data_IF_054960507471
#
_entry.id   IF_054960507471
#
_cell.length_a   1.000
_cell.length_b   1.000
_cell.length_c   1.000
_cell.angle_alpha   90.00
_cell.angle_beta   90.00
_cell.angle_gamma   90.00
#
_symmetry.space_group_name_H-M   'P 1'
#
loop_
_entity.id
_entity.type
_entity.pdbx_description
1 polymer ?
#
# COMPACT_ATOMS: atom_id res chain seq x y z
N UNK A 1 6.89 43.25 -46.75
CA UNK A 1 7.62 41.84 -46.57
C UNK A 1 7.66 41.57 -44.93
N UNK A 2 8.55 42.58 -44.37
CA UNK A 2 9.10 43.07 -42.66
C UNK A 2 8.25 42.50 -42.23
N UNK A 3 6.55 43.10 -42.25
CA UNK A 3 5.91 43.64 -41.17
C UNK A 3 5.28 42.10 -41.20
N UNK A 4 4.95 41.73 -42.59
CA UNK A 4 3.88 39.85 -42.70
C UNK A 4 4.85 38.89 -41.87
N UNK A 5 6.03 39.13 -41.99
CA UNK A 5 7.08 38.31 -41.69
C UNK A 5 6.95 37.94 -39.69
N UNK A 6 7.33 39.83 -39.26
CA UNK A 6 6.99 39.99 -38.12
C UNK A 6 5.34 39.16 -37.59
N UNK A 7 4.24 40.03 -38.27
CA UNK A 7 3.33 39.15 -38.17
C UNK A 7 3.02 37.44 -38.03
N UNK A 8 3.54 37.15 -39.27
CA UNK A 8 3.26 35.44 -38.81
C UNK A 8 4.14 35.06 -37.42
N UNK A 9 5.31 35.69 -37.35
CA UNK A 9 6.32 35.04 -36.80
C UNK A 9 5.48 35.35 -34.79
N UNK A 10 5.00 36.51 -35.10
CA UNK A 10 4.13 36.78 -33.45
C UNK A 10 3.28 35.61 -33.71
N UNK A 11 1.86 35.39 -34.49
CA UNK A 11 1.14 34.80 -34.39
C UNK A 11 1.41 33.21 -34.33
N UNK A 12 2.82 32.27 -34.91
CA UNK A 12 3.66 31.38 -34.58
C UNK A 12 3.99 31.07 -33.03
N UNK A 13 4.70 32.24 -32.90
CA UNK A 13 5.61 31.77 -31.48
C UNK A 13 4.63 32.25 -30.03
N UNK A 14 3.27 32.86 -29.86
CA UNK A 14 2.34 33.75 -29.30
C UNK A 14 1.26 33.20 -29.37
N UNK A 15 0.45 33.08 -30.42
CA UNK A 15 -0.80 32.80 -30.40
C UNK A 15 -0.96 31.33 -30.56
N UNK A 16 -0.27 30.53 -31.50
CA UNK A 16 -0.18 28.82 -31.33
C UNK A 16 0.03 28.13 -30.45
N UNK A 17 1.29 28.56 -29.28
CA UNK A 17 1.40 27.81 -28.09
C UNK A 17 0.18 28.27 -26.98
N UNK A 18 -0.49 29.61 -27.01
CA UNK A 18 -1.88 29.88 -25.93
C UNK A 18 -3.13 29.15 -26.59
N UNK A 19 -2.87 28.65 -27.67
CA UNK A 19 -4.11 28.19 -28.41
C UNK A 19 -4.19 26.45 -27.54
N UNK A 20 -3.04 26.13 -28.34
CA UNK A 20 -2.46 25.06 -27.81
C UNK A 20 -2.48 24.30 -26.56
N UNK A 21 -2.23 25.57 -25.48
CA UNK A 21 -2.32 24.98 -24.21
C UNK A 21 -3.29 25.12 -23.56
N UNK A 22 -4.34 26.35 -24.02
CA UNK A 22 -5.87 26.20 -23.69
C UNK A 22 -6.47 24.71 -24.30
N UNK A 23 -6.57 24.72 -25.57
CA UNK A 23 -6.92 23.51 -25.90
C UNK A 23 -6.56 22.19 -25.13
N UNK A 24 -5.02 22.26 -24.44
CA UNK A 24 -4.51 21.17 -23.60
C UNK A 24 -5.48 21.16 -22.48
N UNK A 25 -5.99 22.46 -21.98
CA UNK A 25 -6.28 22.55 -20.90
C UNK A 25 -7.90 21.99 -20.99
N UNK A 26 -8.20 22.23 -21.80
CA UNK A 26 -10.44 21.43 -22.63
C UNK A 26 -9.96 20.19 -22.68
N UNK A 27 -8.63 19.93 -23.56
CA UNK A 27 -8.54 18.17 -23.10
C UNK A 27 -8.67 17.40 -21.79
N UNK A 28 -7.51 18.14 -21.09
CA UNK A 28 -7.26 17.56 -19.51
C UNK A 28 -8.71 17.82 -19.22
N UNK A 29 -9.51 18.89 -19.05
CA UNK A 29 -10.80 18.74 -18.45
C UNK A 29 -12.00 18.30 -19.24
N UNK A 30 -11.83 17.42 -20.05
CA UNK A 30 -12.74 16.57 -20.27
C UNK A 30 -12.27 14.89 -20.37
N UNK A 31 -10.98 14.94 -20.35
CA UNK A 31 -10.48 13.28 -19.29
C UNK A 31 -10.95 13.42 -18.15
N UNK A 32 -11.12 14.41 -17.59
CA UNK A 32 -10.82 14.53 -16.22
C UNK A 32 -12.36 13.89 -15.98
N UNK A 33 -12.99 13.76 -17.12
CA UNK A 33 -14.94 13.92 -16.78
C UNK A 33 -15.29 13.09 -17.51
N UNK A 34 -14.59 12.39 -18.33
CA UNK A 34 -14.99 11.36 -19.38
C UNK A 34 -15.39 9.98 -18.57
N UNK A 35 -14.79 9.86 -17.74
CA UNK A 35 -15.09 8.45 -16.82
C UNK A 35 -15.81 8.67 -15.70
N UNK A 36 -16.99 9.43 -16.15
CA UNK A 36 -18.15 9.39 -15.05
C UNK A 36 -19.35 8.50 -15.76
N UNK A 37 -19.80 8.25 -14.97
CA UNK A 37 -21.12 7.78 -15.23
C UNK A 37 -21.92 8.63 -15.88
N UNK A 38 -22.87 8.29 -17.21
CA UNK A 38 -23.41 9.20 -17.75
C UNK A 38 -25.29 9.29 -17.56
N UNK A 39 -25.23 7.89 -16.55
CA UNK A 39 -26.50 7.54 -16.49
C UNK A 39 -26.93 8.66 -14.90
N UNK A 40 -25.39 8.52 -13.95
CA UNK A 40 -25.50 9.04 -12.71
C UNK A 40 -26.01 10.57 -12.86
N UNK A 41 -27.06 11.21 -12.24
CA UNK A 41 -27.27 12.24 -12.05
C UNK A 41 -26.80 13.26 -11.15
N UNK A 42 -26.50 12.50 -10.11
CA UNK A 42 -26.11 13.39 -8.75
C UNK A 42 -24.20 14.07 -9.08
N UNK A 43 -24.16 15.47 -8.62
CA UNK A 43 -22.61 15.67 -8.94
C UNK A 43 -21.27 14.49 -8.50
N UNK A 44 -20.39 14.91 -8.74
CA UNK A 44 -18.96 14.12 -8.25
C UNK A 44 -18.61 14.77 -7.43
N UNK A 45 -18.16 13.96 -6.40
CA UNK A 45 -17.37 14.66 -5.32
C UNK A 45 -16.44 15.79 -5.52
N UNK A 46 -16.68 16.38 -4.59
CA UNK A 46 -15.81 17.54 -4.24
C UNK A 46 -14.26 17.52 -4.46
N UNK A 47 -13.40 18.68 -4.50
CA UNK A 47 -11.69 18.16 -4.82
C UNK A 47 -11.43 18.88 -6.40
N UNK A 48 -9.46 18.60 -6.35
CA UNK A 48 -9.32 19.59 -7.42
C UNK A 48 -8.76 18.50 -8.35
N UNK A 49 -8.63 18.33 -9.61
CA UNK A 49 -8.04 17.46 -10.65
C UNK A 49 -6.70 17.78 -10.69
N UNK A 50 -5.93 18.99 -10.00
CA UNK A 50 -4.92 19.63 -10.21
C UNK A 50 -4.29 19.98 -11.58
N UNK A 51 -2.33 19.74 -11.75
CA UNK A 51 -2.31 20.60 -12.75
C UNK A 51 -2.65 19.33 -14.25
N UNK A 52 -3.07 20.27 -15.59
CA UNK A 52 -2.70 18.90 -16.51
C UNK A 52 -1.61 17.87 -16.60
N UNK A 53 -2.16 16.80 -16.77
CA UNK A 53 -1.14 15.42 -17.39
C UNK A 53 -1.16 15.14 -15.72
N UNK A 54 -0.03 15.77 -14.93
CA UNK A 54 0.53 15.52 -13.42
C UNK A 54 -0.47 15.27 -12.83
N UNK A 55 -1.29 15.92 -12.43
CA UNK A 55 -2.48 16.12 -11.66
C UNK A 55 -1.70 17.13 -10.18
N UNK A 56 -2.50 15.42 -8.82
CA UNK A 56 -1.63 16.36 -7.61
C UNK A 56 -0.55 15.44 -7.59
N UNK A 57 0.21 14.61 -8.33
CA UNK A 57 0.95 13.30 -7.82
C UNK A 57 2.45 13.51 -7.43
N UNK A 58 2.88 14.94 -7.81
CA UNK A 58 3.78 15.18 -7.38
C UNK A 58 3.71 15.95 -6.00
N UNK A 59 2.74 16.43 -5.74
CA UNK A 59 2.23 16.89 -4.35
C UNK A 59 2.29 16.24 -3.58
N UNK A 60 1.47 15.14 -3.45
CA UNK A 60 1.54 13.85 -2.37
C UNK A 60 2.60 13.10 -2.35
N UNK A 61 3.75 13.37 -3.29
CA UNK A 61 5.00 12.77 -3.27
C UNK A 61 5.74 13.16 -2.42
N UNK A 62 5.85 14.74 -2.28
CA UNK A 62 6.37 15.51 -2.15
C UNK A 62 6.34 15.81 -0.32
N UNK A 63 4.80 16.21 -0.15
CA UNK A 63 4.39 16.97 1.21
C UNK A 63 3.76 15.77 2.29
N UNK A 64 3.32 14.48 1.03
CA UNK A 64 2.97 13.39 2.03
C UNK A 64 1.78 13.59 3.47
N UNK A 65 1.62 12.73 3.96
CA UNK A 65 1.26 13.35 5.17
C UNK A 65 0.38 15.28 4.89
N UNK A 66 1.00 15.92 4.65
CA UNK A 66 0.57 17.13 5.67
C UNK A 66 -0.72 17.58 3.92
N UNK A 67 -0.14 16.73 2.79
CA UNK A 67 -1.10 16.98 1.59
C UNK A 67 -2.40 16.10 2.19
N UNK A 68 -2.33 15.08 2.43
CA UNK A 68 -3.32 14.11 3.27
C UNK A 68 -4.40 15.21 3.62
N UNK A 69 -3.83 15.57 5.01
CA UNK A 69 -4.22 16.36 5.96
C UNK A 69 -5.53 17.58 5.37
N UNK A 70 -4.79 18.68 4.79
CA UNK A 70 -5.03 19.47 4.25
C UNK A 70 -5.87 19.35 3.11
N UNK A 71 -5.98 18.08 2.19
CA UNK A 71 -7.26 17.87 1.84
C UNK A 71 -8.67 17.71 2.02
N UNK A 72 -8.30 16.70 3.70
CA UNK A 72 -9.00 16.14 3.89
C UNK A 72 -10.10 17.69 4.77
N UNK A 73 -9.20 18.42 4.91
CA UNK A 73 -9.83 19.40 6.30
C UNK A 73 -10.91 20.72 4.76
N UNK A 74 -10.13 20.31 3.60
CA UNK A 74 -10.61 21.36 2.81
C UNK A 74 -11.98 20.60 1.89
N UNK A 75 -11.85 19.37 1.55
CA UNK A 75 -13.03 18.89 1.07
C UNK A 75 -14.22 17.81 1.40
N UNK A 76 -13.53 17.45 2.85
CA UNK A 76 -14.21 15.86 3.61
C UNK A 76 -13.31 14.52 3.55
N UNK A 77 -14.11 13.79 4.13
CA UNK A 77 -13.99 12.40 3.80
C UNK A 77 -14.20 12.07 2.58
N UNK A 78 -14.64 12.43 1.57
CA UNK A 78 -14.70 12.00 -0.12
C UNK A 78 -14.43 12.62 -0.83
N UNK A 79 -13.41 13.23 -1.36
CA UNK A 79 -13.10 13.95 -2.39
C UNK A 79 -12.66 13.62 -3.41
N UNK A 80 -12.46 13.81 -4.95
CA UNK A 80 -11.55 13.99 -6.17
C UNK A 80 -10.35 14.31 -5.97
N UNK A 81 -9.40 13.45 -6.70
CA UNK A 81 -8.05 13.86 -7.23
C UNK A 81 -7.47 13.50 -8.66
N UNK A 82 -6.74 13.59 -8.81
CA UNK A 82 -5.69 13.41 -9.94
C UNK A 82 -4.21 12.59 -9.16
N UNK A 83 -4.07 11.32 -9.37
CA UNK A 83 -2.97 10.67 -8.84
C UNK A 83 -2.52 9.74 -9.82
N UNK A 84 -0.77 9.37 -9.49
CA UNK A 84 -0.35 8.03 -10.66
C UNK A 84 -1.35 8.19 -12.10
N UNK A 85 -1.56 9.52 -12.86
CA UNK A 85 -2.23 9.14 -14.12
C UNK A 85 -3.40 9.07 -14.38
N UNK A 86 -4.12 8.83 -13.20
CA UNK A 86 -5.45 8.66 -13.25
C UNK A 86 -6.86 9.40 -12.27
N UNK A 87 -7.90 9.31 -12.95
CA UNK A 87 -8.19 10.28 -12.10
C UNK A 87 -9.35 9.73 -10.82
N UNK A 88 -9.01 10.02 -9.14
CA UNK A 88 -9.39 9.08 -8.09
C UNK A 88 -10.24 9.62 -7.12
N UNK A 89 -10.91 8.99 -6.67
CA UNK A 89 -11.39 9.24 -5.68
C UNK A 89 -11.19 8.57 -4.28
N UNK A 90 -10.83 9.72 -3.54
CA UNK A 90 -9.97 9.33 -2.56
C UNK A 90 -11.28 9.27 -1.07
N UNK A 91 -11.63 7.98 -0.30
CA UNK A 91 -12.60 8.09 0.67
C UNK A 91 -12.08 7.54 2.21
N UNK A 92 -12.67 7.55 2.65
CA UNK A 92 -12.49 7.39 4.14
C UNK A 92 -13.63 7.05 5.44
N UNK A 93 -13.20 6.97 6.07
CA UNK A 93 -14.49 6.32 7.48
C UNK A 93 -14.99 4.83 7.40
N UNK A 94 -15.43 4.48 8.78
CA UNK A 94 -16.10 2.92 8.80
C UNK A 94 -16.93 2.47 7.49
N UNK A 95 -18.31 3.34 7.55
CA UNK A 95 -19.07 3.24 6.64
C UNK A 95 -18.73 3.28 5.01
N UNK A 96 -17.79 3.88 4.64
CA UNK A 96 -17.94 4.06 2.98
C UNK A 96 -16.40 3.43 3.12
N UNK A 97 -15.89 3.07 3.65
CA UNK A 97 -14.94 1.81 3.50
C UNK A 97 -15.15 0.57 3.39
N UNK A 98 -16.35 0.12 4.42
CA UNK A 98 -17.06 -1.33 4.44
C UNK A 98 -17.59 -1.31 2.59
N UNK A 99 -18.29 -0.17 2.09
CA UNK A 99 -19.18 0.12 0.77
C UNK A 99 -18.19 -0.65 -0.29
N UNK A 100 -16.55 -0.15 0.01
CA UNK A 100 -15.48 -0.83 -1.20
C UNK A 100 -14.92 -2.34 -0.91
N UNK A 101 -14.72 -2.33 0.49
CA UNK A 101 -13.93 -3.52 1.01
C UNK A 101 -15.33 -4.74 0.63
N UNK A 102 -16.91 -4.44 0.76
CA UNK A 102 -17.77 -6.04 0.67
C UNK A 102 -18.10 -5.72 -0.76
N UNK A 103 -17.84 -4.40 -1.97
CA UNK A 103 -18.15 -4.42 -2.90
C UNK A 103 -16.81 -4.89 -4.06
N UNK A 104 -15.97 -5.78 -3.80
CA UNK A 104 -15.58 -5.98 -4.35
C UNK A 104 -15.83 -7.19 -4.96
N UNK A 105 -15.17 -7.17 -6.87
CA UNK A 105 -15.99 -8.01 -7.99
C UNK A 105 -17.24 -7.26 -8.07
N UNK A 106 -17.86 -6.20 -8.02
CA UNK A 106 -19.17 -5.56 -8.08
C UNK A 106 -19.24 -4.31 -8.27
N UNK A 107 -18.74 -3.18 -7.06
CA UNK A 107 -18.21 -2.25 -7.53
C UNK A 107 -17.13 -2.00 -7.51
N UNK A 108 -16.27 -2.63 -7.07
CA UNK A 108 -14.60 -2.17 -7.62
C UNK A 108 -14.11 -3.64 -7.67
N UNK A 109 -13.07 -3.50 -8.40
CA UNK A 109 -11.55 -4.38 -8.63
C UNK A 109 -10.28 -3.95 -8.16
N UNK A 110 -9.19 -4.91 -7.81
CA UNK A 110 -8.14 -4.36 -7.09
C UNK A 110 -7.36 -3.92 -8.06
N UNK A 111 -6.97 -2.66 -8.13
CA UNK A 111 -5.52 -2.55 -8.73
C UNK A 111 -4.47 -1.32 -7.87
N UNK A 112 -3.31 -2.09 -8.75
CA UNK A 112 -2.23 -1.31 -8.01
C UNK A 112 -1.74 -0.43 -8.82
N UNK A 113 -0.93 0.62 -8.75
CA UNK A 113 -0.19 1.57 -9.48
C UNK A 113 1.16 0.71 -10.36
N UNK A 114 1.28 1.43 -11.47
CA UNK A 114 2.38 0.66 -12.56
C UNK A 114 3.47 0.14 -11.86
N UNK A 115 4.21 0.81 -11.23
CA UNK A 115 5.07 0.51 -10.48
C UNK A 115 5.23 -0.52 -9.60
N UNK A 116 4.04 -0.69 -8.76
CA UNK A 116 3.53 -2.02 -7.60
C UNK A 116 3.25 -3.18 -8.61
N UNK A 117 2.45 -2.99 -9.78
CA UNK A 117 2.67 -4.05 -10.09
C UNK A 117 3.91 -4.60 -11.12
N UNK A 118 4.49 -3.69 -11.69
CA UNK A 118 6.28 -3.98 -11.91
C UNK A 118 6.50 -4.97 -11.14
N UNK A 119 6.96 -4.52 -10.07
CA UNK A 119 7.57 -4.89 -8.94
C UNK A 119 7.15 -6.44 -8.35
N UNK A 120 6.03 -6.51 -8.37
CA UNK A 120 5.41 -7.44 -7.51
C UNK A 120 5.18 -8.96 -8.63
N UNK A 121 4.65 -8.34 -9.82
CA UNK A 121 4.23 -8.97 -11.38
C UNK A 121 3.21 -9.01 -11.05
N UNK A 122 2.10 -9.79 -12.48
CA UNK A 122 0.78 -9.54 -12.86
C UNK A 122 0.49 -10.98 -12.18
N UNK A 123 1.18 -11.99 -11.97
CA UNK A 123 0.63 -13.26 -11.40
C UNK A 123 0.83 -13.66 -9.82
N UNK A 124 0.71 -12.29 -9.05
CA UNK A 124 1.10 -12.38 -7.34
C UNK A 124 -0.62 -11.94 -7.12
N UNK A 125 -1.13 -12.95 -5.99
CA UNK A 125 -2.26 -12.75 -5.69
C UNK A 125 -2.86 -11.18 -5.20
N UNK A 126 -1.82 -10.33 -5.14
CA UNK A 126 -1.99 -8.94 -5.42
C UNK A 126 -3.03 -8.46 -6.64
N UNK A 127 -2.72 -8.97 -7.85
CA UNK A 127 -3.01 -8.41 -9.08
C UNK A 127 -3.90 -9.24 -9.52
N UNK A 128 -4.30 -10.62 -9.27
CA UNK A 128 -5.31 -11.57 -9.45
C UNK A 128 -6.78 -10.79 -8.93
N UNK A 129 -7.73 -11.75 -10.10
CA UNK A 129 -9.18 -10.51 -9.83
C UNK A 129 -10.19 -12.61 -10.01
N UNK A 130 -11.28 -11.85 -9.56
CA UNK A 130 -12.37 -12.97 -9.46
C UNK A 130 -11.88 -14.19 -8.83
N UNK A 131 -12.44 -15.30 -9.78
CA UNK A 131 -12.61 -16.92 -9.15
C UNK A 131 -10.85 -17.17 -8.84
N UNK A 132 -9.27 -16.60 -10.26
CA UNK A 132 -8.34 -17.07 -10.03
C UNK A 132 -7.92 -16.30 -8.45
N UNK A 133 -7.79 -15.46 -8.06
CA UNK A 133 -7.72 -14.75 -6.86
C UNK A 133 -8.39 -15.46 -5.60
N UNK A 134 -9.73 -15.71 -5.50
CA UNK A 134 -10.63 -16.72 -4.88
C UNK A 134 -9.48 -17.87 -4.31
N UNK A 135 -9.18 -18.80 -5.65
CA UNK A 135 -8.70 -19.79 -5.75
C UNK A 135 -6.96 -20.24 -5.42
N UNK A 136 -6.35 -19.03 -5.40
CA UNK A 136 -5.40 -18.54 -5.23
C UNK A 136 -5.31 -18.29 -3.57
N UNK A 137 -5.96 -17.50 -3.38
CA UNK A 137 -5.94 -17.19 -1.64
C UNK A 137 -6.08 -18.31 -0.66
N UNK A 138 -7.61 -19.33 -1.29
CA UNK A 138 -7.31 -20.83 -0.29
C UNK A 138 -6.37 -21.59 -0.58
N UNK A 139 -5.45 -21.49 -1.62
CA UNK A 139 -4.64 -22.49 -1.46
C UNK A 139 -2.70 -21.90 -0.57
N UNK A 140 -2.78 -20.24 -0.42
CA UNK A 140 -2.44 -19.96 0.53
C UNK A 140 -2.86 -19.62 1.65
N UNK A 141 -3.78 -19.80 1.92
CA UNK A 141 -4.53 -19.95 3.14
C UNK A 141 -4.47 -20.74 4.46
N UNK A 142 -3.88 -22.11 4.00
CA UNK A 142 -3.42 -23.03 4.95
C UNK A 142 -1.99 -23.20 5.89
N UNK A 143 -1.78 -22.02 6.41
CA UNK A 143 -0.51 -22.81 7.69
C UNK A 143 -1.32 -22.96 8.21
N UNK A 144 -1.28 -23.86 9.59
CA UNK A 144 -1.65 -24.36 10.60
C UNK A 144 -0.73 -23.41 11.62
N UNK A 145 -1.51 -22.96 13.07
CA UNK A 145 -1.18 -22.20 13.54
C UNK A 145 -0.26 -22.79 14.26
N UNK A 146 0.35 -23.95 14.51
CA UNK A 146 1.69 -25.06 15.09
C UNK A 146 2.80 -24.42 14.22
N UNK A 147 2.74 -24.51 12.78
CA UNK A 147 3.45 -24.02 11.93
C UNK A 147 4.17 -22.52 11.93
N UNK A 148 2.76 -21.93 11.89
CA UNK A 148 3.28 -20.19 12.25
C UNK A 148 4.06 -19.78 13.68
N UNK A 149 3.69 -20.55 14.67
CA UNK A 149 4.66 -20.55 16.23
C UNK A 149 6.01 -21.24 15.59
N UNK A 150 6.24 -22.37 15.23
CA UNK A 150 7.43 -22.60 14.57
C UNK A 150 8.29 -22.01 13.69
N UNK A 151 7.69 -21.06 12.52
CA UNK A 151 8.26 -20.33 12.11
C UNK A 151 8.81 -19.07 12.67
N UNK A 152 7.73 -18.46 13.61
CA UNK A 152 7.96 -17.48 14.36
C UNK A 152 9.48 -17.41 15.37
N UNK A 153 9.16 -18.86 15.95
CA UNK A 153 10.75 -19.02 17.05
C UNK A 153 11.89 -19.01 15.99
N UNK A 154 11.65 -19.61 14.81
CA UNK A 154 13.01 -19.88 14.26
C UNK A 154 13.18 -18.57 13.25
N UNK A 155 12.42 -17.54 13.47
CA UNK A 155 12.74 -16.37 12.98
C UNK A 155 13.74 -15.47 14.11
N UNK A 156 12.65 -15.35 15.11
CA UNK A 156 13.04 -14.58 16.61
C UNK A 156 14.29 -15.09 17.24
N UNK A 157 14.57 -16.19 17.40
CA UNK A 157 15.58 -16.76 18.42
C UNK A 157 16.47 -16.00 17.99
N UNK A 158 16.94 -16.46 16.46
CA UNK A 158 18.42 -15.60 16.40
C UNK A 158 18.33 -13.83 16.36
N UNK A 159 17.43 -13.50 15.94
CA UNK A 159 17.14 -11.68 16.46
C UNK A 159 17.37 -11.43 17.88
N UNK A 160 16.79 -11.96 19.00
CA UNK A 160 17.13 -12.16 20.14
C UNK A 160 17.98 -12.09 20.64
N UNK A 161 18.54 -12.98 20.21
CA UNK A 161 20.23 -13.70 20.68
C UNK A 161 21.18 -12.80 20.19
N UNK A 162 20.86 -12.04 19.30
CA UNK A 162 21.63 -10.75 18.63
C UNK A 162 21.22 -9.70 18.81
N UNK A 163 19.98 -9.33 19.75
CA UNK A 163 19.44 -8.04 19.46
C UNK A 163 20.86 -6.71 19.30
N UNK A 164 21.38 -6.88 20.79
CA UNK A 164 22.99 -5.85 20.47
C UNK A 164 23.22 -5.40 19.50
N UNK A 165 23.67 -6.83 18.52
CA UNK A 165 24.42 -6.47 16.95
C UNK A 165 23.61 -5.69 16.27
N UNK A 166 22.08 -6.04 15.76
CA UNK A 166 21.57 -5.42 14.86
C UNK A 166 21.43 -4.08 14.96
N UNK A 167 21.74 -3.54 15.84
CA UNK A 167 21.57 -2.12 16.10
C UNK A 167 22.97 -1.60 14.91
N UNK A 168 23.99 -2.37 14.80
CA UNK A 168 24.92 -1.78 13.65
C UNK A 168 24.60 -1.89 12.57
N UNK A 169 23.61 -3.16 11.75
CA UNK A 169 23.65 -3.04 11.07
C UNK A 169 22.50 -2.04 10.17
N UNK A 170 22.00 -1.05 10.72
CA UNK A 170 20.54 -0.24 10.40
C UNK A 170 21.45 1.09 10.05
N UNK A 171 22.35 0.49 8.99
CA UNK A 171 22.82 2.00 8.63
C UNK A 171 22.13 3.00 7.35
N UNK A 172 22.25 4.43 7.91
CA UNK A 172 21.41 5.27 7.37
C UNK A 172 21.99 5.24 5.70
N UNK A 173 21.03 5.10 4.72
CA UNK A 173 20.91 5.47 3.66
C UNK A 173 19.95 5.78 2.57
N UNK A 174 19.58 6.98 3.60
CA UNK A 174 19.29 8.43 1.88
C UNK A 174 17.94 7.96 0.66
N UNK A 175 17.29 9.21 0.98
CA UNK A 175 16.12 9.27 0.22
C UNK A 175 16.26 9.50 -0.73
N UNK A 176 16.05 7.75 -2.00
CA UNK A 176 16.04 7.77 -3.41
C UNK A 176 15.32 8.53 -4.19
N UNK A 177 15.74 9.15 -5.18
CA UNK A 177 14.68 9.83 -5.98
C UNK A 177 13.89 7.87 -6.57
N UNK A 178 12.63 8.06 -6.74
CA UNK A 178 11.90 7.34 -6.45
C UNK A 178 12.07 5.99 -8.22
N UNK A 179 12.41 6.74 -9.11
CA UNK A 179 13.08 6.20 -10.02
C UNK A 179 14.30 5.18 -10.15
N UNK A 180 15.35 5.80 -9.39
CA UNK A 180 16.50 4.68 -8.70
C UNK A 180 16.19 4.41 -8.05
N UNK A 181 14.84 3.86 -6.86
CA UNK A 181 14.62 3.20 -6.24
C UNK A 181 13.79 2.31 -7.07
N UNK A 182 13.18 2.15 -8.03
CA UNK A 182 12.48 1.13 -8.86
C UNK A 182 13.54 0.38 -9.91
N UNK A 183 14.33 1.04 -10.16
CA UNK A 183 15.53 0.36 -10.97
C UNK A 183 16.34 -0.54 -10.00
N UNK A 184 16.31 -0.68 -9.06
CA UNK A 184 17.33 -1.15 -8.00
C UNK A 184 16.50 -1.78 -7.26
N UNK A 185 15.30 -1.76 -7.45
CA UNK A 185 13.97 -2.67 -6.55
C UNK A 185 13.46 -3.98 -7.87
N UNK A 186 13.61 -3.60 -8.89
CA UNK A 186 13.70 -4.63 -10.25
C UNK A 186 14.82 -5.39 -10.11
N UNK A 187 16.12 -4.78 -9.80
CA UNK A 187 17.39 -5.92 -10.12
C UNK A 187 17.36 -7.04 -8.78
N UNK A 188 16.84 -6.07 -7.45
CA UNK A 188 17.15 -7.39 -6.80
C UNK A 188 15.89 -8.45 -6.54
N UNK A 189 14.36 -8.05 -7.49
CA UNK A 189 13.14 -8.70 -7.30
C UNK A 189 13.95 -10.06 -8.38
N UNK A 190 14.81 -9.60 -9.41
CA UNK A 190 15.41 -10.76 -10.29
C UNK A 190 15.94 -11.59 -9.54
N UNK A 191 16.98 -11.09 -8.81
CA UNK A 191 17.64 -12.12 -8.22
C UNK A 191 17.47 -13.10 -7.12
N UNK A 192 16.44 -12.14 -6.50
CA UNK A 192 15.42 -12.85 -5.56
C UNK A 192 14.90 -14.01 -6.39
N UNK A 193 13.44 -13.73 -7.36
CA UNK A 193 13.07 -14.67 -8.11
C UNK A 193 14.17 -15.84 -9.07
N UNK A 194 15.42 -15.68 -9.25
CA UNK A 194 16.21 -16.53 -9.80
C UNK A 194 16.59 -17.91 -8.59
N UNK A 195 16.76 -17.27 -7.27
CA UNK A 195 17.23 -17.39 -6.30
C UNK A 195 16.30 -18.71 -5.69
N UNK A 196 14.62 -18.35 -5.98
CA UNK A 196 13.26 -19.27 -5.49
C UNK A 196 13.16 -19.81 -6.76
N UNK A 197 13.38 -19.92 -7.53
CA UNK A 197 13.55 -20.72 -9.19
C UNK A 197 13.99 -22.01 -8.82
N UNK A 198 15.73 -21.55 -8.95
CA UNK A 198 16.81 -22.41 -8.33
C UNK A 198 16.29 -23.60 -7.12
N UNK A 199 15.83 -22.87 -6.11
CA UNK A 199 14.92 -23.56 -4.91
C UNK A 199 13.89 -24.55 -5.16
N UNK A 200 12.98 -24.20 -6.04
CA UNK A 200 11.96 -25.05 -6.27
C UNK A 200 12.24 -26.02 -7.38
N UNK A 201 13.17 -25.98 -8.41
CA UNK A 201 13.58 -26.70 -9.02
C UNK A 201 14.51 -27.91 -8.20
N UNK A 202 15.28 -27.75 -7.19
CA UNK A 202 15.79 -28.29 -6.56
C UNK A 202 14.71 -29.08 -5.26
N UNK A 203 13.92 -28.94 -5.33
CA UNK A 203 12.57 -29.23 -4.22
C UNK A 203 11.62 -30.40 -5.06
N UNK A 204 11.65 -30.33 -6.27
CA UNK A 204 10.63 -30.82 -7.07
C UNK A 204 12.01 -32.11 -8.11
N UNK A 205 13.30 -31.83 -7.97
CA UNK A 205 13.81 -33.02 -8.88
C UNK A 205 14.19 -34.37 -7.57
N UNK A 206 13.91 -33.62 -6.17
CA UNK A 206 13.99 -34.61 -4.42
C UNK A 206 12.45 -35.64 -4.41
N UNK A 207 11.54 -35.33 -5.28
CA UNK A 207 9.74 -35.66 -5.29
C UNK A 207 9.98 -36.83 -6.18
N UNK A 208 9.51 -38.06 -5.47
CA UNK A 208 8.64 -38.98 -6.38
C UNK A 208 7.44 -38.75 -7.36
N UNK A 209 7.47 -39.13 -8.58
CA UNK A 209 7.05 -38.41 -9.51
C UNK A 209 5.73 -39.26 -10.04
N UNK A 210 4.98 -39.29 -9.11
CA UNK A 210 3.25 -39.85 -9.09
C UNK A 210 2.51 -38.55 -8.64
N UNK A 211 2.82 -37.64 -8.46
CA UNK A 211 1.67 -36.25 -8.24
C UNK A 211 1.43 -35.22 -9.11
N UNK A 212 0.88 -35.70 -10.36
CA UNK A 212 0.95 -34.76 -11.52
C UNK A 212 0.27 -32.90 -11.21
N UNK A 213 1.03 -32.18 -10.68
CA UNK A 213 0.56 -30.74 -10.49
C UNK A 213 1.18 -29.65 -11.54
N UNK A 214 -0.13 -29.68 -12.13
CA UNK A 214 0.61 -28.55 -13.31
C UNK A 214 1.73 -27.40 -12.49
N UNK A 215 2.44 -26.57 -13.09
CA UNK A 215 3.35 -26.25 -12.99
C UNK A 215 2.53 -24.32 -12.65
N UNK A 216 2.97 -24.33 -11.43
CA UNK A 216 2.11 -23.20 -11.02
C UNK A 216 2.78 -21.74 -12.15
N UNK A 217 3.55 -21.45 -12.18
CA UNK A 217 4.05 -20.92 -13.27
C UNK A 217 3.65 -21.18 -14.48
N UNK A 218 3.45 -21.76 -15.26
CA UNK A 218 2.34 -22.25 -16.45
C UNK A 218 1.49 -22.30 -16.68
N UNK A 219 0.84 -21.86 -15.12
CA UNK A 219 -0.74 -21.41 -15.13
C UNK A 219 -0.78 -20.03 -14.84
N UNK A 220 0.40 -19.13 -14.36
CA UNK A 220 0.26 -17.64 -14.31
C UNK A 220 0.92 -17.62 -15.60
N UNK A 221 1.30 -17.85 -16.38
CA UNK A 221 2.01 -17.58 -17.66
C UNK A 221 0.56 -17.21 -18.88
N UNK A 222 0.07 -18.37 -18.51
CA UNK A 222 -1.32 -19.19 -19.52
C UNK A 222 -2.82 -17.86 -18.92
N UNK A 223 -2.65 -17.45 -17.94
CA UNK A 223 -3.66 -16.01 -17.14
C UNK A 223 -3.24 -14.97 -17.39
N UNK A 224 -2.06 -14.92 -17.83
CA UNK A 224 -1.40 -13.13 -18.13
C UNK A 224 -1.80 -12.57 -19.41
N UNK A 225 -2.67 -13.41 -20.39
CA UNK A 225 -2.97 -12.76 -21.96
C UNK A 225 -4.25 -12.67 -21.75
N UNK A 226 -4.71 -12.21 -20.91
CA UNK A 226 -6.37 -11.99 -21.08
C UNK A 226 -6.83 -10.12 -20.45
N UNK A 227 -7.22 -10.30 -22.07
CA UNK A 227 -6.89 -8.33 -22.86
C UNK A 227 -7.85 -7.31 -21.33
N UNK A 228 -7.24 -6.01 -21.61
CA UNK A 228 -7.89 -4.76 -21.70
C UNK A 228 -9.41 -4.51 -21.69
N UNK A 229 -10.25 -3.99 -21.21
CA UNK A 229 -10.00 -2.38 -20.90
C UNK A 229 -11.41 -1.88 -20.07
N UNK A 230 -12.10 -1.62 -19.55
CA UNK A 230 -11.85 0.17 -19.29
C UNK A 230 -11.38 1.24 -18.19
N UNK A 231 -10.85 2.13 -18.26
CA UNK A 231 -10.14 3.20 -17.19
C UNK A 231 -11.59 3.51 -16.59
N UNK A 232 -11.82 3.17 -15.35
CA UNK A 232 -13.24 4.45 -14.36
C UNK A 232 -11.88 4.69 -13.24
N UNK A 233 -12.63 5.67 -12.92
CA UNK A 233 -11.89 6.32 -11.87
C UNK A 233 -11.61 5.50 -10.71
N UNK A 234 -10.06 5.80 -10.14
CA UNK A 234 -9.76 4.97 -9.21
C UNK A 234 -10.91 5.42 -7.40
N UNK A 235 -10.80 4.53 -6.86
CA UNK A 235 -10.99 4.40 -5.76
C UNK A 235 -9.51 4.27 -4.64
N UNK A 236 -9.20 5.22 -3.52
CA UNK A 236 -8.34 4.79 -2.88
C UNK A 236 -9.00 5.05 -1.60
N UNK A 237 -8.99 4.10 -0.57
CA UNK A 237 -9.20 4.24 0.92
C UNK A 237 -8.22 4.14 1.48
N UNK A 238 -8.71 4.51 2.59
CA UNK A 238 -7.34 5.31 3.67
C UNK A 238 -7.49 4.48 4.74
N UNK A 239 -6.37 3.43 5.07
CA UNK A 239 -6.82 2.46 6.88
C UNK A 239 -6.21 4.13 7.79
N UNK A 240 -5.12 4.41 7.89
CA UNK A 240 -4.58 5.13 8.53
C UNK A 240 -6.07 6.71 8.71
N UNK A 241 -6.00 7.32 7.78
CA UNK A 241 -7.55 8.39 7.99
C UNK A 241 -8.90 7.86 8.23
N UNK A 242 -8.87 6.54 8.40
CA UNK A 242 -10.67 6.07 8.85
C UNK A 242 -10.08 5.72 10.38
N UNK A 243 -8.50 4.93 10.62
CA UNK A 243 -8.46 4.88 12.00
C UNK A 243 -8.82 6.33 12.84
N UNK A 244 -8.14 7.35 11.99
CA UNK A 244 -8.32 8.89 12.79
C UNK A 244 -9.43 9.07 12.99
N UNK A 245 -9.95 9.28 12.12
CA UNK A 245 -11.57 9.70 12.42
C UNK A 245 -12.79 8.49 13.32
N UNK A 246 -12.11 7.22 13.86
CA UNK A 246 -13.50 6.19 14.16
C UNK A 246 -13.21 6.33 15.41
N UNK A 247 -14.93 6.28 15.88
CA UNK A 247 -15.08 6.75 17.39
C UNK A 247 -13.93 5.81 18.43
N UNK A 248 -13.88 4.33 18.20
CA UNK A 248 -12.77 3.67 19.17
C UNK A 248 -11.75 4.57 19.24
N UNK A 249 -11.27 5.69 18.58
CA UNK A 249 -10.22 5.95 18.76
C UNK A 249 -10.25 7.75 19.33
N UNK A 250 -11.19 7.46 20.75
CA UNK A 250 -10.65 8.29 21.33
C UNK A 250 -9.52 8.92 22.13
N UNK A 251 -9.26 10.11 21.70
CA UNK A 251 -8.01 10.62 22.12
C UNK A 251 -7.05 9.95 21.31
N UNK A 252 -6.98 10.08 20.06
CA UNK A 252 -5.94 9.15 18.78
C UNK A 252 -4.46 9.40 19.15
N UNK A 253 -4.04 10.50 19.71
CA UNK A 253 -2.42 10.80 20.32
C UNK A 253 -2.20 10.26 21.10
N UNK A 254 -2.77 9.45 22.05
CA UNK A 254 -2.16 9.07 22.98
C UNK A 254 -2.45 7.29 22.52
N UNK A 255 -1.53 6.29 23.60
CA UNK A 255 -0.93 5.33 23.03
C UNK A 255 -1.77 4.80 24.23
N UNK A 256 -3.06 3.90 24.15
CA UNK A 256 -3.76 3.62 25.33
C UNK A 256 -4.36 1.76 24.98
N UNK A 257 -3.73 1.29 25.36
CA UNK A 257 -4.54 -0.40 24.83
C UNK A 257 -5.69 -0.38 25.37
N UNK A 258 -6.11 -0.23 26.05
CA UNK A 258 -7.30 -0.24 27.11
C UNK A 258 -8.42 -0.33 26.66
N UNK A 259 -8.51 0.55 24.80
CA UNK A 259 -9.50 0.81 24.40
C UNK A 259 -10.37 -0.29 23.34
N UNK A 260 -9.40 -1.58 23.66
CA UNK A 260 -10.05 -2.51 23.24
C UNK A 260 -10.42 -3.66 23.73
N UNK A 261 -10.34 -3.30 25.10
CA UNK A 261 -11.04 -4.15 25.94
C UNK A 261 -12.23 -4.38 26.09
N UNK A 262 -13.39 -5.52 26.33
CA UNK A 262 -14.67 -6.15 26.21
C UNK A 262 -15.19 -4.83 27.07
N UNK A 263 -16.41 -4.10 26.79
CA UNK A 263 -17.61 -3.25 26.87
C UNK A 263 -16.72 -2.10 26.40
N UNK A 264 -15.87 -1.43 26.08
CA UNK A 264 -15.86 -0.09 25.22
C UNK A 264 -16.21 -0.14 23.38
N UNK A 265 -16.86 -0.99 22.91
CA UNK A 265 -17.10 -1.02 21.85
C UNK A 265 -18.45 -1.73 21.36
N UNK A 266 -19.43 -0.61 20.91
CA UNK A 266 -20.37 -1.15 20.12
C UNK A 266 -20.40 -2.38 18.86
N UNK A 267 -21.21 -2.79 19.18
CA UNK A 267 -20.75 -4.56 18.28
C UNK A 267 -20.98 -4.01 16.38
N UNK A 268 -21.62 -3.19 16.02
CA UNK A 268 -21.67 -2.86 14.62
C UNK A 268 -20.37 -1.82 14.29
N UNK A 269 -20.45 -0.64 14.66
CA UNK A 269 -19.37 0.44 13.98
C UNK A 269 -17.87 0.17 14.06
N UNK A 270 -17.49 -0.86 15.13
CA UNK A 270 -16.06 -1.53 15.50
C UNK A 270 -15.84 -2.11 14.29
N UNK A 271 -16.34 -2.94 13.27
CA UNK A 271 -16.18 -3.79 12.72
C UNK A 271 -14.86 -3.43 11.44
N UNK A 272 -15.42 -2.10 11.22
CA UNK A 272 -14.71 -1.11 9.66
C UNK A 272 -14.09 0.05 10.42
N UNK A 273 -14.09 0.38 11.58
CA UNK A 273 -13.78 1.37 12.01
C UNK A 273 -12.35 0.86 12.72
N UNK A 274 -11.88 -0.22 12.87
CA UNK A 274 -10.19 -0.80 13.30
C UNK A 274 -10.12 -2.25 11.85
N UNK A 275 -9.46 -0.98 10.29
CA UNK A 275 -9.19 -2.24 9.61
C UNK A 275 -7.64 -2.22 9.63
N UNK A 276 -6.46 -2.76 10.57
CA UNK A 276 -5.05 -2.73 10.37
C UNK A 276 -4.58 -3.91 9.28
N UNK A 277 -5.60 -4.40 9.03
CA UNK A 277 -5.14 -6.04 7.48
C UNK A 277 -6.11 -5.81 6.93
N UNK A 278 -6.69 -4.48 6.30
CA UNK A 278 -7.96 -4.09 5.41
C UNK A 278 -9.58 -5.24 6.18
N UNK A 279 -10.00 -5.86 4.65
CA UNK A 279 -11.11 -6.51 4.96
C UNK A 279 -12.06 -6.76 3.80
N UNK A 280 -13.28 -7.53 3.91
CA UNK A 280 -13.01 -8.15 2.89
C UNK A 280 -12.82 -9.44 2.16
N UNK A 281 -13.24 -9.97 1.14
CA UNK A 281 -12.64 -10.72 0.08
C UNK A 281 -11.02 -10.48 -0.27
N UNK A 282 -10.74 -9.70 0.06
CA UNK A 282 -9.30 -8.66 0.01
C UNK A 282 -8.11 -8.47 1.26
N UNK A 283 -9.10 -9.15 2.00
CA UNK A 283 -8.43 -9.04 3.33
C UNK A 283 -7.22 -9.66 3.76
N UNK A 284 -5.86 -9.22 4.55
CA UNK A 284 -4.42 -9.69 4.97
C UNK A 284 -4.29 -11.22 4.62
N UNK A 285 -4.02 -12.34 3.98
CA UNK A 285 -3.83 -13.69 4.41
C UNK A 285 -2.68 -13.55 5.46
N UNK A 286 -1.93 -13.09 5.70
CA UNK A 286 -1.17 -13.65 7.09
C UNK A 286 -1.05 -12.53 7.74
N UNK A 287 -2.71 -12.02 8.28
CA UNK A 287 -3.12 -11.31 9.31
C UNK A 287 -2.86 -12.41 10.61
N UNK A 288 -2.97 -13.46 10.50
CA UNK A 288 -2.58 -14.26 11.56
C UNK A 288 -1.34 -14.67 11.75
N UNK A 289 -1.03 -14.95 10.91
CA UNK A 289 1.08 -15.14 11.09
C UNK A 289 1.28 -14.00 11.57
N UNK A 290 1.29 -12.98 11.34
CA UNK A 290 1.50 -11.36 11.76
C UNK A 290 1.40 -10.63 13.14
N UNK A 291 -0.03 -11.94 13.87
CA UNK A 291 -0.41 -11.47 15.21
C UNK A 291 0.58 -12.72 15.86
N UNK A 292 0.46 -13.68 15.66
CA UNK A 292 1.41 -14.88 16.29
C UNK A 292 3.28 -14.00 16.74
N UNK A 293 3.26 -13.60 15.23
CA UNK A 293 5.10 -13.43 15.07
C UNK A 293 5.09 -11.79 16.20
N UNK A 294 4.09 -11.40 16.38
CA UNK A 294 4.03 -9.87 16.97
C UNK A 294 4.16 -10.41 18.49
N UNK A 295 3.18 -11.16 18.38
CA UNK A 295 2.90 -11.42 19.89
C UNK A 295 3.96 -12.26 20.71
N UNK A 296 4.58 -13.10 20.19
CA UNK A 296 5.88 -14.07 20.77
C UNK A 296 6.99 -12.82 20.27
N UNK A 297 7.26 -11.75 19.54
CA UNK A 297 8.12 -10.96 19.54
C UNK A 297 8.34 -10.03 21.19
N UNK A 298 6.83 -9.47 21.44
CA UNK A 298 6.48 -8.48 23.01
C UNK A 298 6.56 -9.44 24.06
N UNK A 299 6.39 -10.99 23.80
CA UNK A 299 6.26 -11.46 25.18
C UNK A 299 8.03 -11.61 25.12
N UNK A 300 8.67 -12.50 24.46
CA UNK A 300 10.09 -12.52 24.47
C UNK A 300 10.77 -11.53 24.87
N UNK A 301 10.50 -9.95 24.23
CA UNK A 301 11.32 -8.92 23.96
C UNK A 301 10.79 -8.17 26.13
N UNK A 302 9.91 -8.25 26.41
CA UNK A 302 9.45 -8.00 27.76
C UNK A 302 10.01 -9.31 28.76
N UNK A 303 10.50 -10.26 28.50
CA UNK A 303 11.16 -11.44 28.97
C UNK A 303 12.47 -11.41 29.12
N UNK A 304 13.27 -10.50 28.33
CA UNK A 304 14.60 -10.75 28.07
C UNK A 304 14.89 -9.72 28.36
N UNK A 305 14.56 -8.68 28.10
CA UNK A 305 15.49 -7.01 28.65
C UNK A 305 14.63 -6.19 28.81
N UNK A 306 14.87 -5.15 29.43
CA UNK A 306 14.63 -3.64 29.55
C UNK A 306 15.40 -3.46 28.36
N UNK A 307 14.55 -1.79 27.94
CA UNK A 307 15.16 -1.48 26.59
C UNK A 307 15.07 0.49 26.85
N UNK A 308 16.21 0.88 26.53
CA UNK A 308 16.02 2.90 26.82
C UNK A 308 16.02 3.30 24.89
N UNK A 309 15.53 4.10 24.83
CA UNK A 309 14.98 5.00 23.75
C UNK A 309 16.22 6.19 23.66
N UNK A 310 17.32 6.17 23.47
CA UNK A 310 18.61 6.99 23.52
C UNK A 310 18.25 8.34 22.74
N UNK A 311 17.43 8.77 22.11
CA UNK A 311 16.92 9.72 21.51
C UNK A 311 15.45 10.29 22.21
N UNK A 312 14.78 9.69 22.78
CA UNK A 312 13.27 9.33 23.28
C UNK A 312 12.28 9.07 22.46
N UNK A 313 11.07 10.04 22.52
CA UNK A 313 9.92 9.31 21.61
C UNK A 313 10.49 9.81 19.79
N UNK A 314 10.72 8.88 19.19
CA UNK A 314 11.21 9.25 17.71
C UNK A 314 10.16 9.84 16.43
N UNK A 315 10.37 10.81 15.93
CA UNK A 315 9.69 11.44 14.76
C UNK A 315 9.32 9.89 13.81
N UNK A 316 8.40 10.26 13.68
CA UNK A 316 7.81 8.97 12.53
C UNK A 316 7.75 9.88 11.60
N UNK A 317 7.86 9.03 10.27
CA UNK A 317 7.76 8.95 8.64
C UNK A 317 7.34 7.97 8.04
N UNK A 318 5.89 8.33 6.99
CA UNK A 318 5.42 7.71 6.16
C UNK A 318 6.33 7.13 4.65
N UNK A 319 6.79 6.28 4.07
CA UNK A 319 7.25 5.80 2.89
C UNK A 319 7.80 4.22 2.81
N UNK A 320 7.15 3.60 2.21
CA UNK A 320 5.69 3.11 2.12
C UNK A 320 5.03 2.66 3.47
N UNK A 321 5.80 2.12 4.61
CA UNK A 321 5.23 1.94 5.70
C UNK A 321 5.99 3.10 6.50
N UNK A 322 5.14 2.60 8.14
CA UNK A 322 5.32 3.84 8.99
C UNK A 322 6.87 3.63 9.81
N UNK A 323 8.11 4.08 9.84
CA UNK A 323 9.03 4.10 10.47
C UNK A 323 9.85 5.21 11.08
N UNK A 324 10.28 5.21 12.14
CA UNK A 324 11.22 6.33 12.66
C UNK A 324 12.11 6.91 11.90
N UNK A 325 12.33 8.01 12.27
CA UNK A 325 13.24 9.05 11.06
C UNK A 325 14.54 8.49 11.19
N UNK A 326 15.23 8.30 12.68
CA UNK A 326 16.22 7.85 13.23
C UNK A 326 16.80 6.54 13.21
N UNK A 327 15.61 5.91 12.36
CA UNK A 327 15.97 4.55 13.01
C UNK A 327 15.96 3.38 14.27
N UNK A 328 15.10 4.65 15.36
CA UNK A 328 14.96 3.79 16.60
C UNK A 328 16.19 3.45 17.01
N UNK A 329 17.30 4.60 17.58
CA UNK A 329 18.90 3.73 18.11
C UNK A 329 18.20 3.37 19.90
N UNK A 330 18.47 2.38 19.85
CA UNK A 330 17.96 1.83 21.00
C UNK A 330 18.95 1.02 22.22
N UNK A 331 19.01 0.99 23.13
CA UNK A 331 20.11 0.42 23.90
C UNK A 331 19.23 -0.93 24.74
N UNK A 332 19.77 -2.25 24.36
CA UNK A 332 19.17 -3.32 25.59
C UNK A 332 19.55 -3.88 26.77
N UNK A 333 18.92 -3.76 27.58
CA UNK A 333 19.98 -4.57 28.77
C UNK A 333 19.15 -5.84 29.18
N UNK A 334 19.99 -6.93 29.45
CA UNK A 334 19.43 -8.42 29.83
C UNK A 334 19.04 -7.84 30.94
N UNK A 335 17.66 -8.72 31.48
CA UNK A 335 17.67 -8.75 32.91
C UNK A 335 18.73 -10.38 33.33
N UNK A 336 19.76 -9.79 33.70
CA UNK A 336 20.48 -10.98 34.21
C UNK A 336 19.64 -11.88 35.30
N UNK A 337 19.66 -12.94 35.29
CA UNK A 337 18.93 -14.05 36.26
C UNK A 337 19.97 -13.98 37.65
N UNK A 338 19.20 -12.67 38.33
CA UNK A 338 19.23 -12.68 39.56
C UNK A 338 18.63 -14.15 39.76
N UNK A 339 19.68 -14.97 40.21
CA UNK A 339 19.57 -16.65 40.82
C UNK A 339 19.73 -17.76 39.91
#
# INVERSE_FOLDING_TARGET
MVLFTLFATFLCTCVLPLLLFLAAVKLWEVYCISGRDPSCKSPLPPGSMGLPFLGETLQLVLQRYKFLKMKVQKYGYIYKTHLFGSPTVRIMGAENVKQILLGEHKLVSVQWPASVRTILGAACLSSLHDSEHKHRKRVSAPFSVTKHIQISIRILSPFLKHIDRVQSYWQPNSTLIIILALNSGLKARNVIHAKIEENIRKKMAKRDTSDQFKDVLQLLIEHSQKDDEPLRWNVIYSICDTHDIAEIFSKKDEFNPDRFMEGCLEKDSSRFGYIPFGGGSRSCVGKEFAKVLLKIFTVELVRTCDWELLNGPPTMKTSPTVYPVDNLPTKFTEFYDTV
#
